data_IF_510199168457
#
_entry.id   IF_510199168457
#
_cell.length_a   1.000
_cell.length_b   1.000
_cell.length_c   1.000
_cell.angle_alpha   90.00
_cell.angle_beta   90.00
_cell.angle_gamma   90.00
#
_symmetry.space_group_name_H-M   'P 1'
#
loop_
_entity.id
_entity.type
_entity.pdbx_description
1 polymer ?
#
# COMPACT_ATOMS: atom_id res chain seq x y z
N UNK A 1 -4.09 -22.22 -12.27
CA UNK A 1 -5.95 -22.09 -12.60
C UNK A 1 -5.85 -20.54 -12.15
N UNK A 2 -6.94 -20.11 -13.28
CA UNK A 2 -7.51 -18.54 -13.49
C UNK A 2 -7.95 -18.27 -11.83
N UNK A 3 -7.80 -17.43 -10.94
CA UNK A 3 -8.57 -17.53 -9.92
C UNK A 3 -9.77 -16.86 -10.10
N UNK A 4 -11.04 -17.59 -9.46
CA UNK A 4 -12.29 -17.15 -9.70
C UNK A 4 -13.27 -16.57 -8.68
N UNK A 5 -12.12 -16.43 -7.30
CA UNK A 5 -13.12 -15.31 -6.12
C UNK A 5 -11.96 -14.35 -5.16
N UNK A 6 -12.33 -13.77 -5.14
CA UNK A 6 -10.94 -12.88 -3.83
C UNK A 6 -11.39 -13.16 -2.81
N UNK A 7 -10.59 -13.58 -1.92
CA UNK A 7 -11.22 -13.85 -0.42
C UNK A 7 -11.02 -12.51 0.38
N UNK A 8 -12.42 -12.01 1.72
CA UNK A 8 -12.66 -10.79 1.75
C UNK A 8 -12.58 -11.82 3.82
N UNK A 9 -12.05 -11.05 4.21
CA UNK A 9 -11.73 -11.52 5.78
C UNK A 9 -12.85 -10.52 6.42
N UNK A 10 -13.90 -11.01 7.36
CA UNK A 10 -14.50 -10.03 8.10
C UNK A 10 -14.05 -9.08 9.14
N UNK A 11 -13.07 -9.73 9.38
CA UNK A 11 -11.78 -8.55 10.14
C UNK A 11 -11.93 -7.66 9.54
N UNK A 12 -11.57 -7.33 8.60
CA UNK A 12 -11.52 -5.94 7.74
C UNK A 12 -12.68 -4.66 8.31
N UNK A 13 -13.10 -5.27 8.82
CA UNK A 13 -13.98 -4.32 9.41
C UNK A 13 -14.23 -3.58 10.47
N UNK A 14 -13.00 -4.64 11.60
CA UNK A 14 -12.71 -4.31 12.81
C UNK A 14 -11.14 -3.93 12.73
N UNK A 15 -10.71 -3.53 11.44
CA UNK A 15 -9.18 -2.80 10.88
C UNK A 15 -8.91 -1.44 11.08
N UNK A 16 -8.50 -0.67 12.39
CA UNK A 16 -8.64 0.85 12.16
C UNK A 16 -7.92 1.63 11.08
N UNK A 17 -6.85 0.66 10.42
CA UNK A 17 -6.32 1.56 9.36
C UNK A 17 -6.88 1.27 8.71
N UNK A 18 -8.05 0.53 8.22
CA UNK A 18 -9.02 0.45 7.07
C UNK A 18 -9.90 1.49 7.10
N UNK A 19 -10.23 1.34 8.28
CA UNK A 19 -11.86 2.76 8.86
C UNK A 19 -11.67 3.48 8.75
N UNK A 20 -9.87 4.32 9.07
CA UNK A 20 -9.51 5.52 8.55
C UNK A 20 -9.50 5.91 7.12
N UNK A 21 -9.39 5.63 6.25
CA UNK A 21 -9.82 5.45 5.07
C UNK A 21 -10.83 5.79 4.22
N UNK A 22 -10.98 6.98 3.14
CA UNK A 22 -12.66 7.50 2.71
C UNK A 22 -13.16 5.37 1.94
N UNK A 23 -14.52 6.22 1.76
CA UNK A 23 -15.61 4.87 0.90
C UNK A 23 -14.58 4.15 -0.51
N UNK A 24 -14.47 5.25 -0.76
CA UNK A 24 -13.58 5.06 -2.36
C UNK A 24 -12.34 4.78 -2.59
N UNK A 25 -11.61 5.02 -1.57
CA UNK A 25 -10.35 3.82 -1.17
C UNK A 25 -10.43 2.53 -0.53
N UNK A 26 -11.32 2.37 0.69
CA UNK A 26 -11.76 1.24 0.73
C UNK A 26 -12.43 0.19 0.04
N UNK A 27 -13.38 0.93 -1.01
CA UNK A 27 -13.64 0.18 -2.22
C UNK A 27 -12.79 -0.06 -3.23
N UNK A 28 -11.59 0.78 -3.71
CA UNK A 28 -10.74 0.64 -4.69
C UNK A 28 -10.00 -0.50 -3.84
N UNK A 29 -9.78 -0.53 -2.86
CA UNK A 29 -8.84 -1.88 -1.86
C UNK A 29 -9.58 -3.27 -2.18
N UNK A 30 -10.91 -3.08 -2.16
CA UNK A 30 -11.61 -4.57 -2.16
C UNK A 30 -11.55 -4.71 -4.05
N UNK A 31 -11.74 -4.02 -4.40
CA UNK A 31 -11.65 -4.04 -5.99
C UNK A 31 -9.92 -4.86 -6.13
N UNK A 32 -8.92 -4.59 -5.48
CA UNK A 32 -7.38 -4.74 -6.20
C UNK A 32 -7.81 -6.52 -5.69
N UNK A 33 -8.04 -6.60 -4.57
CA UNK A 33 -7.86 -8.06 -4.07
C UNK A 33 -8.56 -9.43 -4.55
N UNK A 34 -9.84 -8.70 -5.51
CA UNK A 34 -10.82 -9.62 -6.26
C UNK A 34 -10.21 -9.65 -7.92
N UNK A 35 -9.24 -8.80 -8.01
CA UNK A 35 -8.51 -8.70 -9.52
C UNK A 35 -8.38 -10.60 -9.85
N UNK A 36 -8.68 -11.04 -11.03
CA UNK A 36 -8.35 -12.57 -11.60
C UNK A 36 -6.82 -12.90 -11.61
N UNK A 37 -6.42 -11.45 -11.98
CA UNK A 37 -4.75 -12.00 -12.41
C UNK A 37 -4.03 -11.53 -11.18
N UNK A 38 -4.25 -11.21 -10.06
CA UNK A 38 -3.49 -11.27 -8.62
C UNK A 38 -2.85 -12.48 -8.39
N UNK A 39 -1.77 -12.83 -7.93
CA UNK A 39 -1.21 -14.04 -7.93
C UNK A 39 -0.69 -14.16 -6.65
N UNK A 40 -0.15 -15.04 -6.49
CA UNK A 40 0.17 -15.53 -4.49
C UNK A 40 0.72 -15.01 -3.89
N UNK A 41 1.67 -13.77 -4.89
CA UNK A 41 2.56 -13.06 -3.92
C UNK A 41 1.82 -12.00 -3.51
N UNK A 42 0.81 -11.59 -4.17
CA UNK A 42 -0.20 -10.39 -3.74
C UNK A 42 0.30 -9.43 -5.14
N UNK A 43 0.54 -9.51 -6.50
CA UNK A 43 1.27 -9.02 -7.04
C UNK A 43 0.14 -8.58 -8.47
N UNK A 44 0.30 -7.29 -8.84
CA UNK A 44 -0.52 -6.92 -10.23
C UNK A 44 -0.09 -6.11 -11.18
N UNK A 45 0.08 -5.77 -12.07
CA UNK A 45 0.20 -5.31 -13.31
C UNK A 45 -0.67 -3.87 -12.98
N UNK A 46 -0.30 -2.63 -13.23
CA UNK A 46 -0.59 -1.28 -12.86
C UNK A 46 -1.53 -1.09 -13.77
N UNK A 47 -2.47 -1.19 -14.08
CA UNK A 47 -2.97 -1.29 -15.16
C UNK A 47 -4.33 -0.20 -15.63
N UNK A 48 -4.26 1.27 -15.10
CA UNK A 48 -4.84 2.11 -14.96
C UNK A 48 -6.03 2.52 -16.17
N UNK A 49 -5.53 2.44 -17.35
CA UNK A 49 -6.71 2.37 -18.35
C UNK A 49 -7.56 1.31 -18.49
N UNK A 50 -6.89 -0.04 -17.74
CA UNK A 50 -7.90 -1.34 -17.59
C UNK A 50 -9.12 -0.91 -16.93
N UNK A 51 -8.31 -0.54 -15.57
CA UNK A 51 -9.08 -0.33 -14.48
C UNK A 51 -10.25 0.29 -14.34
N UNK A 52 -9.86 1.46 -15.38
CA UNK A 52 -10.88 2.80 -14.90
C UNK A 52 -11.93 2.39 -15.53
N UNK A 53 -12.05 1.34 -16.77
CA UNK A 53 -13.36 0.87 -17.22
C UNK A 53 -14.18 -0.10 -16.69
N UNK A 54 -13.93 -0.25 -15.46
CA UNK A 54 -14.53 -1.27 -14.20
C UNK A 54 -15.52 -0.38 -13.17
N UNK A 55 -15.83 0.82 -13.71
CA UNK A 55 -16.98 1.52 -12.87
C UNK A 55 -17.00 2.81 -13.67
N UNK A 56 -18.53 3.22 -13.95
CA UNK A 56 -18.68 4.45 -13.94
C UNK A 56 -18.12 5.82 -13.72
N UNK A 57 -17.48 6.84 -14.45
CA UNK A 57 -17.57 7.39 -13.24
C UNK A 57 -15.50 7.69 -13.14
N UNK A 58 -15.28 6.58 -13.01
CA UNK A 58 -13.93 5.98 -12.41
C UNK A 58 -12.90 6.56 -13.72
N UNK A 59 -11.80 7.64 -13.30
CA UNK A 59 -11.04 8.45 -14.71
C UNK A 59 -10.02 7.30 -14.20
N UNK A 60 -8.70 7.52 -14.93
CA UNK A 60 -7.21 7.22 -14.30
C UNK A 60 -6.26 8.12 -13.65
N UNK A 61 -7.47 9.38 -14.02
CA UNK A 61 -6.18 10.45 -12.64
C UNK A 61 -6.52 10.03 -10.98
N UNK A 62 -8.16 9.97 -11.02
CA UNK A 62 -8.80 9.38 -9.88
C UNK A 62 -8.20 8.26 -9.21
N UNK A 63 -7.93 7.04 -9.84
CA UNK A 63 -7.47 6.18 -9.74
C UNK A 63 -6.07 5.90 -9.20
N UNK A 64 -5.63 6.99 -9.80
CA UNK A 64 -3.88 7.16 -9.58
C UNK A 64 -4.03 7.93 -7.64
N UNK A 65 -4.86 8.77 -7.80
CA UNK A 65 -5.26 9.58 -6.50
C UNK A 65 -5.35 8.76 -5.17
N UNK A 66 -6.34 8.35 -5.42
CA UNK A 66 -6.69 6.78 -4.68
C UNK A 66 -5.73 5.75 -4.29
N UNK A 67 -4.86 5.00 -5.53
CA UNK A 67 -3.57 4.47 -5.05
C UNK A 67 -2.64 5.11 -4.71
N UNK A 68 -2.60 6.49 -4.37
CA UNK A 68 -1.42 7.23 -3.28
C UNK A 68 -2.02 7.53 -2.48
N UNK A 69 -3.41 6.99 -2.33
CA UNK A 69 -4.33 7.20 -0.68
C UNK A 69 -3.83 5.64 -0.13
N UNK A 70 -3.85 4.69 -0.82
CA UNK A 70 -3.71 3.38 -0.28
C UNK A 70 -2.31 3.31 -0.09
N UNK A 71 -1.31 3.52 -1.12
CA UNK A 71 0.12 3.40 -0.38
C UNK A 71 0.42 3.96 0.74
N UNK A 72 -0.19 5.52 0.70
CA UNK A 72 0.11 6.18 2.23
C UNK A 72 -0.17 5.59 3.21
N UNK A 73 -1.22 5.04 3.46
CA UNK A 73 -2.14 4.45 4.53
C UNK A 73 -1.33 2.65 4.48
N UNK A 74 0.06 2.81 3.69
CA UNK A 74 0.45 1.39 3.52
C UNK A 74 -0.34 0.05 3.24
N UNK A 75 -1.60 -0.02 2.46
CA UNK A 75 -2.33 -1.37 2.35
C UNK A 75 -1.34 -1.80 0.89
N UNK A 76 -1.31 -1.03 0.00
CA UNK A 76 -0.20 -1.14 -1.17
C UNK A 76 1.19 -0.78 -1.34
N UNK A 77 1.68 -1.20 -2.47
CA UNK A 77 3.32 -0.41 -2.84
C UNK A 77 3.58 -0.47 -4.35
N UNK A 78 3.44 0.83 -4.43
CA UNK A 78 3.53 1.12 -6.25
C UNK A 78 5.29 1.00 -6.27
N UNK A 79 5.37 0.93 -7.51
CA UNK A 79 6.26 1.25 -8.78
C UNK A 79 6.18 1.56 -10.33
N UNK A 80 5.81 2.77 -10.53
CA UNK A 80 5.44 3.26 -11.65
C UNK A 80 6.68 2.64 -13.04
N UNK A 81 7.92 2.65 -12.79
CA UNK A 81 8.64 2.67 -13.68
C UNK A 81 8.43 0.98 -14.32
N UNK A 82 8.28 0.26 -13.70
CA UNK A 82 7.97 -1.23 -13.83
C UNK A 82 6.33 -1.63 -13.60
N UNK A 83 5.52 -0.66 -13.76
CA UNK A 83 4.42 -0.60 -13.87
C UNK A 83 3.42 -1.87 -13.05
N UNK A 84 4.21 -1.93 -11.74
CA UNK A 84 3.76 -2.64 -10.67
C UNK A 84 3.36 -2.29 -9.55
N UNK A 85 2.54 -2.95 -9.01
CA UNK A 85 1.76 -3.11 -7.85
C UNK A 85 1.59 -4.48 -7.23
N UNK A 86 1.85 -3.77 -5.30
CA UNK A 86 2.30 -5.12 -4.46
C UNK A 86 0.97 -5.28 -3.33
N UNK A 87 -0.01 -5.90 -3.18
CA UNK A 87 -0.65 -5.74 -1.99
C UNK A 87 -0.09 -6.60 -1.06
N UNK A 88 0.31 -5.88 -0.01
CA UNK A 88 1.66 -5.84 0.84
C UNK A 88 0.42 -7.38 2.07
N UNK A 89 -0.22 -6.89 2.59
CA UNK A 89 -0.92 -8.03 3.63
C UNK A 89 -1.36 -9.68 2.77
N UNK A 90 -1.12 -9.10 1.59
CA UNK A 90 -1.87 -10.53 0.84
C UNK A 90 -1.64 -11.80 1.09
N UNK A 91 -0.08 -12.02 1.63
CA UNK A 91 0.14 -13.24 1.93
C UNK A 91 -0.39 -14.10 2.84
N UNK A 92 -0.69 -12.93 3.92
CA UNK A 92 -1.08 -13.23 5.58
C UNK A 92 -2.69 -13.60 5.40
N UNK A 93 -3.25 -12.68 4.61
CA UNK A 93 -4.89 -12.27 4.69
C UNK A 93 -5.05 -13.51 4.12
N UNK A 94 -4.91 -13.45 2.71
CA UNK A 94 -5.81 -14.99 1.83
C UNK A 94 -5.08 -16.11 2.53
N UNK A 95 -4.24 -16.45 3.48
CA UNK A 95 -3.96 -18.10 3.95
C UNK A 95 -3.27 -18.41 3.07
N UNK A 96 -2.06 -17.95 2.36
CA UNK A 96 -1.25 -18.23 1.51
C UNK A 96 0.05 -19.01 2.20
N UNK A 97 0.20 -18.58 3.27
CA UNK A 97 1.32 -19.13 4.17
C UNK A 97 0.81 -20.22 4.95
N UNK A 98 -0.55 -20.63 5.06
CA UNK A 98 -0.68 -22.00 5.53
C UNK A 98 -0.52 -22.75 4.52
N UNK A 99 -0.74 -23.41 3.32
CA UNK A 99 -0.76 -24.04 2.85
C UNK A 99 1.14 -24.43 2.03
N UNK A 100 1.57 -25.10 2.22
CA UNK A 100 2.81 -25.17 1.93
C UNK A 100 2.48 -25.35 -0.13
N UNK A 101 2.19 -25.69 -0.45
CA UNK A 101 1.67 -26.18 -2.18
C UNK A 101 1.37 -24.59 -2.71
N UNK A 102 0.65 -23.77 -1.96
CA UNK A 102 0.36 -22.19 -2.32
C UNK A 102 1.80 -21.75 -1.98
N UNK A 103 2.04 -21.58 -1.26
CA UNK A 103 3.39 -20.98 -0.74
C UNK A 103 4.38 -21.35 -1.90
N UNK A 104 4.86 -22.58 -2.22
CA UNK A 104 5.22 -22.64 -3.29
C UNK A 104 4.98 -21.76 -4.84
N UNK A 105 3.97 -21.44 -5.00
CA UNK A 105 3.07 -21.01 -6.16
C UNK A 105 3.51 -19.50 -5.51
N UNK A 106 3.88 -19.18 -4.35
CA UNK A 106 3.72 -17.48 -4.33
C UNK A 106 5.36 -17.23 -4.59
N UNK A 107 6.50 -18.23 -4.18
CA UNK A 107 7.12 -17.63 -4.49
C UNK A 107 7.66 -17.89 -5.82
N UNK A 108 6.96 -18.96 -6.74
CA UNK A 108 6.75 -18.29 -8.32
C UNK A 108 6.54 -17.15 -8.82
N UNK A 109 5.46 -16.85 -8.12
CA UNK A 109 5.02 -15.59 -8.56
C UNK A 109 5.68 -14.17 -8.28
N UNK A 110 6.11 -14.52 -7.04
CA UNK A 110 7.16 -13.44 -6.51
C UNK A 110 8.71 -13.11 -7.28
N UNK A 111 8.91 -14.47 -8.26
CA UNK A 111 10.47 -14.30 -8.50
C UNK A 111 10.01 -13.49 -9.79
N UNK A 112 8.92 -13.38 -10.44
CA UNK A 112 7.91 -12.54 -11.55
C UNK A 112 8.16 -11.17 -11.35
N UNK A 113 8.33 -10.34 -9.75
CA UNK A 113 8.36 -8.93 -9.63
C UNK A 113 9.58 -8.16 -9.95
N UNK A 114 9.52 -7.66 -10.71
CA UNK A 114 10.48 -6.81 -11.46
C UNK A 114 11.05 -5.62 -10.80
N UNK A 115 10.31 -5.23 -9.92
CA UNK A 115 10.43 -4.08 -9.09
C UNK A 115 11.25 -4.54 -7.86
N UNK A 116 13.04 -3.64 -7.58
CA UNK A 116 13.22 -4.06 -6.17
C UNK A 116 12.28 -3.47 -4.90
N UNK A 117 12.17 -2.35 -5.31
CA UNK A 117 10.91 -1.80 -4.09
C UNK A 117 9.97 -2.47 -3.45
N UNK A 118 9.40 -3.43 -4.65
CA UNK A 118 8.36 -4.16 -4.58
C UNK A 118 9.15 -5.63 -3.75
N UNK A 119 9.93 -5.92 -4.27
CA UNK A 119 10.54 -7.19 -3.55
C UNK A 119 10.99 -6.85 -2.28
N UNK A 120 11.69 -5.92 -1.89
CA UNK A 120 11.85 -5.42 -0.59
C UNK A 120 10.34 -5.54 0.31
N UNK A 121 9.75 -4.68 0.31
CA UNK A 121 7.98 -4.83 0.73
C UNK A 121 7.75 -6.39 0.65
N UNK A 122 7.85 -7.04 0.25
CA UNK A 122 7.94 -8.43 0.31
C UNK A 122 8.22 -9.22 1.15
N UNK A 123 9.20 -8.97 1.09
CA UNK A 123 10.64 -9.47 2.03
C UNK A 123 10.16 -9.38 3.87
N UNK A 124 9.40 -7.55 4.11
CA UNK A 124 9.20 -7.41 5.13
C UNK A 124 7.92 -7.97 5.41
N UNK A 125 7.23 -7.90 4.83
CA UNK A 125 5.54 -8.56 4.93
C UNK A 125 5.54 -10.69 5.18
N UNK A 126 6.53 -11.42 4.25
CA UNK A 126 6.88 -12.60 4.61
C UNK A 126 7.86 -13.06 6.41
N UNK A 127 8.53 -11.54 6.45
CA UNK A 127 8.87 -11.61 7.78
C UNK A 127 8.05 -11.86 9.04
N UNK A 128 6.66 -10.96 8.88
CA UNK A 128 5.81 -10.82 9.96
C UNK A 128 4.89 -12.38 10.07
N UNK A 129 5.33 -13.26 9.13
CA UNK A 129 4.01 -14.70 9.10
C UNK A 129 3.97 -15.61 10.49
N UNK A 130 3.30 -15.85 10.87
CA UNK A 130 3.56 -16.68 12.58
C UNK A 130 3.77 -18.06 12.24
N UNK A 131 4.51 -18.16 11.90
CA UNK A 131 5.37 -19.25 11.57
C UNK A 131 5.15 -20.69 12.69
N UNK A 132 5.12 -19.92 14.24
CA UNK A 132 4.45 -20.66 14.96
C UNK A 132 3.45 -21.45 14.83
N UNK A 133 2.36 -20.99 14.59
CA UNK A 133 0.67 -21.28 14.44
C UNK A 133 0.61 -22.61 13.40
N UNK A 134 2.33 -22.81 12.80
CA UNK A 134 2.16 -24.46 11.49
C UNK A 134 2.48 -25.28 12.65
N UNK A 135 1.91 -26.30 12.19
CA UNK A 135 2.32 -27.74 13.23
C UNK A 135 3.40 -27.82 12.32
N UNK A 136 4.16 -28.31 13.48
CA UNK A 136 5.54 -29.24 13.62
C UNK A 136 5.77 -30.55 13.28
N UNK A 137 4.52 -31.28 13.01
CA UNK A 137 4.62 -32.60 12.94
C UNK A 137 5.38 -32.88 11.84
N UNK A 138 5.84 -34.03 11.39
CA UNK A 138 6.47 -34.74 10.32
C UNK A 138 4.64 -35.27 9.61
N UNK A 139 4.64 -34.18 8.27
CA UNK A 139 3.60 -35.28 7.44
C UNK A 139 4.10 -36.47 6.68
N UNK A 140 3.26 -36.78 6.15
CA UNK A 140 3.64 -38.19 4.89
C UNK A 140 4.67 -38.22 4.07
N UNK A 141 4.95 -37.15 4.02
CA UNK A 141 6.67 -36.53 3.22
C UNK A 141 7.85 -36.30 4.08
N UNK A 142 7.93 -36.49 5.25
CA UNK A 142 8.92 -36.23 6.52
C UNK A 142 8.98 -34.48 6.84
N UNK A 143 8.77 -34.59 5.68
CA UNK A 143 8.92 -32.60 6.30
C UNK A 143 7.51 -31.98 7.19
N UNK A 144 7.68 -31.19 8.16
CA UNK A 144 6.76 -30.75 8.78
C UNK A 144 5.88 -29.65 7.52
N UNK A 145 4.61 -28.93 8.18
CA UNK A 145 4.31 -27.85 7.35
C UNK A 145 4.99 -26.52 7.45
N UNK A 146 5.69 -26.72 9.29
CA UNK A 146 6.46 -25.29 9.14
C UNK A 146 7.65 -25.30 8.48
N UNK A 147 8.46 -26.28 8.72
CA UNK A 147 9.77 -26.69 8.14
C UNK A 147 9.17 -26.38 6.42
N UNK A 148 8.61 -26.81 6.04
CA UNK A 148 8.23 -26.23 4.29
C UNK A 148 7.88 -24.89 3.98
N UNK A 149 7.39 -24.23 4.53
CA UNK A 149 6.99 -22.72 4.88
C UNK A 149 8.30 -22.02 4.74
N UNK A 150 8.98 -22.59 5.75
CA UNK A 150 10.43 -22.10 6.00
C UNK A 150 11.47 -21.79 5.22
N UNK A 151 11.32 -22.77 4.87
CA UNK A 151 12.50 -23.26 3.27
C UNK A 151 11.83 -22.64 2.48
N UNK A 152 10.69 -21.80 1.89
CA UNK A 152 9.86 -21.35 0.79
C UNK A 152 10.30 -19.63 0.99
N UNK A 153 10.49 -19.46 2.37
CA UNK A 153 11.11 -18.33 2.76
C UNK A 153 12.14 -18.29 2.95
N UNK A 154 13.39 -18.86 3.09
CA UNK A 154 14.56 -18.51 2.92
C UNK A 154 15.15 -18.80 1.30
N UNK A 155 14.14 -19.46 0.49
CA UNK A 155 14.60 -19.36 -0.98
C UNK A 155 13.93 -17.90 -1.68
N UNK A 156 12.98 -17.46 -0.81
CA UNK A 156 13.00 -16.11 -1.16
C UNK A 156 13.55 -15.04 -0.77
N UNK A 157 14.55 -14.92 0.37
CA UNK A 157 15.25 -13.89 0.99
C UNK A 157 16.79 -14.08 0.37
N UNK A 158 16.95 -15.35 -0.49
CA UNK A 158 18.19 -15.74 -0.77
C UNK A 158 18.02 -14.60 -2.35
N UNK A 159 16.90 -15.57 -3.17
CA UNK A 159 16.42 -14.52 -3.94
C UNK A 159 16.22 -12.97 -4.51
N UNK A 160 15.88 -12.08 -3.08
CA UNK A 160 15.66 -10.98 -3.31
C UNK A 160 16.93 -10.36 -2.29
N UNK A 161 17.59 -11.01 -1.62
CA UNK A 161 18.91 -10.37 -0.49
C UNK A 161 19.83 -9.80 -0.96
N UNK A 162 20.34 -9.56 -2.58
CA UNK A 162 21.39 -8.61 -3.04
C UNK A 162 20.46 -7.76 -3.78
N UNK A 163 20.59 -6.72 -3.63
CA UNK A 163 20.33 -5.57 -4.75
C UNK A 163 21.21 -5.53 -5.97
N UNK A 164 20.90 -5.16 -7.38
CA UNK A 164 21.62 -5.06 -8.15
C UNK A 164 22.60 -4.22 -8.14
N UNK A 165 23.80 -5.04 -7.54
CA UNK A 165 25.13 -4.18 -7.77
C UNK A 165 25.26 -3.32 -9.09
N UNK A 166 24.67 -1.97 -9.42
CA UNK A 166 24.25 -1.34 -10.19
C UNK A 166 25.68 -0.93 -10.99
N UNK A 167 26.66 -1.44 -12.31
CA UNK A 167 27.74 -0.95 -12.51
C UNK A 167 28.08 0.27 -13.14
N UNK A 168 27.02 1.14 -13.07
CA UNK A 168 27.60 2.70 -13.52
C UNK A 168 26.40 3.37 -12.64
N UNK A 169 26.97 3.38 -10.95
CA UNK A 169 27.32 4.25 -10.05
C UNK A 169 26.30 5.77 -10.71
N UNK A 170 25.18 5.84 -10.05
CA UNK A 170 24.04 6.95 -10.14
C UNK A 170 23.47 6.59 -8.66
N UNK A 171 23.81 6.79 -7.43
CA UNK A 171 23.69 6.80 -5.97
C UNK A 171 22.94 7.83 -5.99
N UNK A 172 21.71 7.83 -5.80
CA UNK A 172 20.48 8.57 -5.52
C UNK A 172 20.86 8.63 -4.18
N UNK A 173 21.64 9.51 -3.57
CA UNK A 173 21.75 9.68 -1.94
C UNK A 173 20.98 11.46 -2.45
N UNK A 174 19.74 11.34 -2.21
CA UNK A 174 19.46 12.89 -1.82
C UNK A 174 19.49 12.64 -0.23
N UNK A 175 20.36 13.54 0.25
CA UNK A 175 20.47 14.24 1.91
C UNK A 175 18.94 15.16 1.63
N UNK A 176 18.70 14.71 2.51
CA UNK A 176 17.19 16.34 3.41
C UNK A 176 18.08 16.96 4.01
N UNK A 177 19.18 17.76 4.00
CA UNK A 177 19.44 18.48 4.74
C UNK A 177 18.78 19.83 4.81
N UNK A 178 17.72 19.80 6.51
CA UNK A 178 17.30 21.08 6.97
C UNK A 178 18.22 21.89 7.71
N UNK A 179 18.05 23.52 6.88
CA UNK A 179 18.74 24.02 7.70
C UNK A 179 17.69 24.68 8.49
N UNK A 180 17.65 24.29 9.74
CA UNK A 180 16.91 24.91 10.75
C UNK A 180 17.84 25.75 11.63
N UNK A 181 17.77 27.44 11.16
CA UNK A 181 18.25 28.09 12.09
C UNK A 181 17.81 29.64 11.74
N UNK A 182 17.07 30.59 12.04
CA UNK A 182 17.32 32.07 12.42
C UNK A 182 16.47 32.34 13.78
N UNK A 183 17.61 32.96 14.26
CA UNK A 183 17.08 33.15 15.29
C UNK A 183 16.75 34.75 15.05
N UNK A 184 15.36 35.18 15.79
CA UNK A 184 14.60 36.39 15.82
C UNK A 184 15.75 37.28 16.67
N UNK A 185 15.77 38.58 16.63
CA UNK A 185 16.59 39.74 17.95
C UNK A 185 14.68 40.98 17.18
N UNK A 186 15.28 41.61 18.84
CA UNK A 186 13.39 42.42 18.39
C UNK A 186 13.47 43.69 18.24
N UNK A 187 12.99 44.34 17.74
CA UNK A 187 12.83 45.74 18.04
C UNK A 187 13.51 47.03 17.51
N UNK A 188 13.17 48.45 16.59
CA UNK A 188 12.40 49.37 17.85
C UNK A 188 11.14 49.87 17.24
N UNK A 189 10.83 50.97 18.49
CA UNK A 189 9.69 52.05 18.10
C UNK A 189 9.27 52.53 16.74
N UNK A 190 8.10 53.24 16.47
CA UNK A 190 8.42 54.40 16.22
C UNK A 190 6.82 54.46 15.95
N UNK A 191 5.78 54.86 16.23
CA UNK A 191 4.42 56.03 15.48
C UNK A 191 5.07 57.17 15.03
N UNK A 192 3.93 57.58 14.12
CA UNK A 192 2.54 57.75 14.45
C UNK A 192 1.51 58.04 13.98
N UNK A 193 0.15 58.03 14.64
CA UNK A 193 -1.52 57.76 14.40
C UNK A 193 -2.17 58.82 13.11
N UNK A 194 -3.27 58.15 13.27
CA UNK A 194 -4.32 58.78 12.15
C UNK A 194 -5.49 57.76 11.41
N UNK A 195 -6.35 57.34 11.47
CA UNK A 195 -7.84 58.19 11.86
C UNK A 195 -8.96 57.53 11.52
N UNK A 196 -9.80 56.68 12.26
CA UNK A 196 -11.01 57.05 12.49
C UNK A 196 -11.94 56.53 11.12
N UNK A 197 -13.17 55.73 11.42
CA UNK A 197 -14.09 55.45 11.16
C UNK A 197 -14.53 54.47 9.65
N UNK A 198 -15.51 53.04 9.70
CA UNK A 198 -16.98 53.60 10.62
C UNK A 198 -17.41 52.04 10.27
N UNK A 199 -18.14 51.85 11.73
CA UNK A 199 -19.06 50.41 11.86
C UNK A 199 -20.44 50.51 11.14
N UNK A 200 -21.19 50.28 10.99
CA UNK A 200 -21.91 50.43 10.70
C UNK A 200 -23.19 48.28 10.39
N UNK A 201 -23.35 47.58 10.83
CA UNK A 201 -25.14 47.36 11.42
C UNK A 201 -26.12 47.29 9.57
N UNK A 202 -27.05 46.80 10.43
CA UNK A 202 -27.61 45.09 11.08
C UNK A 202 -28.37 44.87 9.37
N UNK A 203 -29.09 43.93 9.95
CA UNK A 203 -30.45 42.82 9.57
C UNK A 203 -30.13 41.90 8.53
N UNK A 204 -30.43 40.11 8.12
CA UNK A 204 -31.69 39.44 9.23
C UNK A 204 -32.94 39.30 8.14
N UNK A 205 -33.31 38.14 7.77
CA UNK A 205 -34.68 37.97 7.33
C UNK A 205 -34.04 37.29 5.44
N UNK A 206 -34.50 36.81 4.81
CA UNK A 206 -35.80 35.40 5.53
C UNK A 206 -35.70 34.22 4.03
N UNK A 207 -35.95 33.35 4.05
CA UNK A 207 -36.25 32.01 3.50
C UNK A 207 -37.57 33.08 2.33
N UNK A 208 -37.58 32.24 1.58
CA UNK A 208 -38.64 31.08 0.97
C UNK A 208 -38.39 30.04 0.30
N UNK A 209 -39.54 28.86 0.24
CA UNK A 209 -40.08 28.32 -0.64
C UNK A 209 -41.30 28.49 -1.29
N UNK A 210 -41.85 28.57 -2.30
CA UNK A 210 -41.79 27.37 -2.73
C UNK A 210 -42.16 26.77 -4.47
N UNK A 211 -42.44 25.84 -4.97
CA UNK A 211 -43.87 24.84 -4.69
C UNK A 211 -43.55 23.64 -5.62
#
# INVERSE_FOLDING_TARGET
MARGHGRILTSIWDDADFLAMDEREQRLYLFLISQPNLNHAGLLDLTLRRWSRKARGLTSAELEKLLQALEAARFIVMDDETEELLIRSFVRNDGVWKQPKVMGAMVSGALEISSWRLRSALLAEVARIPLQELSDEPGARGASIRQQVTEHIATLRKAFGNPPTDPNGRGSATPSETPSATPSEPLPEGGPKGSTRGRAATHVHAAPAPA
#
